data_IF_049989518303
#
_entry.id   IF_049989518303
#
_cell.length_a   1.000
_cell.length_b   1.000
_cell.length_c   1.000
_cell.angle_alpha   90.00
_cell.angle_beta   90.00
_cell.angle_gamma   90.00
#
_symmetry.space_group_name_H-M   'P 1'
#
loop_
_entity.id
_entity.type
_entity.pdbx_description
1 polymer ?
#
# COMPACT_ATOMS: atom_id res chain seq x y z
N UNK A 1 -8.22 -1.81 6.96
CA UNK A 1 -7.06 -1.13 7.29
C UNK A 1 -6.50 -0.31 6.44
N UNK A 2 -6.09 1.37 7.06
CA UNK A 2 -5.86 2.08 6.04
C UNK A 2 -4.20 1.89 6.18
N UNK A 3 -3.53 2.17 5.07
CA UNK A 3 -1.87 2.34 5.07
C UNK A 3 -1.72 3.62 3.99
N UNK A 4 -0.20 3.83 4.19
CA UNK A 4 0.22 4.77 3.30
C UNK A 4 1.67 4.23 2.32
N UNK A 5 1.16 4.08 1.52
CA UNK A 5 3.28 3.67 1.15
C UNK A 5 3.85 4.65 0.88
N UNK A 6 5.14 4.47 1.39
CA UNK A 6 6.42 4.54 2.20
C UNK A 6 7.11 4.24 0.71
N UNK A 7 7.79 3.44 0.29
CA UNK A 7 8.86 3.16 -1.04
C UNK A 7 8.28 2.13 -2.02
N UNK A 8 8.64 2.31 -2.78
CA UNK A 8 8.76 2.03 -4.01
C UNK A 8 10.46 0.92 -4.89
N UNK A 9 10.09 -0.04 -4.45
CA UNK A 9 11.80 -0.61 -5.43
C UNK A 9 11.12 -1.53 -5.94
N UNK A 10 11.25 -1.77 -7.18
CA UNK A 10 11.28 -2.29 -8.59
C UNK A 10 9.32 -2.88 -8.58
N UNK A 11 9.35 -4.33 -8.60
CA UNK A 11 8.12 -4.86 -8.45
C UNK A 11 7.09 -4.69 -7.10
N UNK A 12 7.58 -4.14 -6.37
CA UNK A 12 7.13 -4.39 -4.99
C UNK A 12 7.06 -3.02 -4.22
N UNK A 13 6.10 -2.22 -3.56
CA UNK A 13 5.58 -1.58 -2.63
C UNK A 13 5.62 -1.47 -0.83
N UNK A 14 6.69 -0.74 -0.24
CA UNK A 14 6.49 -0.80 1.13
C UNK A 14 5.40 0.22 1.54
N UNK A 15 4.34 -0.52 2.42
CA UNK A 15 2.70 -0.10 2.90
C UNK A 15 3.45 0.01 4.48
N UNK A 16 2.54 1.03 4.92
CA UNK A 16 3.13 1.45 6.06
C UNK A 16 1.34 1.12 6.78
N UNK A 17 0.84 0.31 7.57
CA UNK A 17 -0.14 0.45 8.31
C UNK A 17 -0.81 1.33 9.79
N UNK A 18 -1.55 2.22 9.03
CA UNK A 18 -1.64 3.51 9.86
C UNK A 18 -2.19 2.83 11.45
N UNK A 19 -3.01 1.64 11.88
CA UNK A 19 -2.99 1.32 13.32
C UNK A 19 -2.19 0.77 13.69
N UNK A 20 -1.54 0.10 13.50
CA UNK A 20 -0.30 -1.12 13.87
C UNK A 20 1.17 -0.62 13.74
N UNK A 21 0.92 0.19 13.12
CA UNK A 21 2.30 1.05 12.32
C UNK A 21 3.61 0.21 11.00
N UNK A 22 2.91 -0.96 11.05
CA UNK A 22 3.81 -2.79 10.90
C UNK A 22 4.30 -2.06 8.94
N UNK A 23 4.71 -1.90 8.44
CA UNK A 23 5.22 -2.14 7.35
C UNK A 23 4.94 -3.50 6.81
N UNK A 24 4.73 -3.46 5.16
CA UNK A 24 4.67 -4.75 4.71
C UNK A 24 4.95 -4.54 3.21
N UNK A 25 6.06 -5.68 2.53
CA UNK A 25 5.98 -5.69 1.31
C UNK A 25 4.54 -6.11 0.62
N UNK A 26 4.10 -5.37 -0.61
CA UNK A 26 3.44 -5.47 -1.42
C UNK A 26 3.32 -5.60 -2.92
N UNK A 27 3.14 -6.45 -3.21
CA UNK A 27 3.10 -6.39 -5.08
C UNK A 27 2.73 -5.23 -5.82
N UNK A 28 3.08 -4.52 -6.83
CA UNK A 28 2.88 -3.79 -7.13
C UNK A 28 1.06 -4.02 -8.50
N UNK A 29 1.43 -5.64 -8.37
CA UNK A 29 0.31 -6.25 -9.34
C UNK A 29 -1.01 -5.75 -8.54
N UNK A 30 -0.78 -5.68 -7.29
CA UNK A 30 -2.05 -6.21 -6.21
C UNK A 30 -2.69 -4.65 -5.72
N UNK A 31 -1.85 -3.54 -6.30
CA UNK A 31 -2.06 -2.47 -5.59
C UNK A 31 -3.11 -1.67 -7.24
N UNK A 32 -3.99 -0.11 -7.05
CA UNK A 32 -4.23 0.22 -7.85
C UNK A 32 -3.62 1.02 -9.04
N UNK A 33 -3.90 1.03 -10.49
CA UNK A 33 -2.80 1.22 -11.08
C UNK A 33 -2.23 3.08 -10.90
N UNK A 34 -1.18 2.95 -11.06
CA UNK A 34 -0.61 4.26 -10.91
C UNK A 34 -0.10 5.03 -9.11
N UNK A 35 -0.29 3.98 -8.73
CA UNK A 35 0.13 4.44 -7.15
C UNK A 35 1.76 4.79 -6.98
N UNK A 36 1.64 5.73 -6.41
CA UNK A 36 3.12 6.55 -5.95
C UNK A 36 3.07 6.23 -4.54
N UNK A 37 4.33 6.78 -3.80
CA UNK A 37 4.98 7.14 -2.83
C UNK A 37 4.40 8.32 -2.04
N UNK A 38 3.56 7.68 -0.78
CA UNK A 38 2.82 9.32 -0.25
C UNK A 38 1.36 8.55 -0.29
N UNK A 39 0.57 7.48 -1.40
CA UNK A 39 -0.18 7.24 -1.62
C UNK A 39 -0.52 7.08 -0.62
N UNK A 40 -2.09 7.27 -0.15
CA UNK A 40 -2.79 6.90 1.17
C UNK A 40 -4.29 5.56 0.47
N UNK A 41 -4.08 4.38 0.84
CA UNK A 41 -4.70 2.97 0.72
C UNK A 41 -5.79 2.30 1.81
N UNK A 42 -6.26 2.01 0.82
CA UNK A 42 -7.55 1.14 1.73
C UNK A 42 -7.59 -0.53 1.51
N UNK A 43 -6.63 -1.65 2.78
CA UNK A 43 -7.12 -2.64 2.70
C UNK A 43 -8.29 -3.41 3.38
N UNK A 44 -8.88 -3.85 2.22
CA UNK A 44 -10.41 -4.33 2.75
C UNK A 44 -10.84 -5.24 2.16
N UNK A 45 -11.22 -6.76 2.79
CA UNK A 45 -11.43 -7.79 1.37
C UNK A 45 -10.47 -8.25 0.44
N UNK A 46 -8.90 -8.36 0.85
CA UNK A 46 -8.15 -8.82 0.44
C UNK A 46 -7.89 -8.01 -0.58
N UNK A 47 -8.32 -6.54 -1.11
CA UNK A 47 -7.93 -6.04 -1.81
C UNK A 47 -7.44 -4.22 -1.65
N UNK A 48 -6.58 -3.80 -2.49
CA UNK A 48 -6.34 -2.39 -2.37
C UNK A 48 -7.08 -1.06 -2.97
N UNK A 49 -7.56 -0.04 -2.12
CA UNK A 49 -8.51 0.96 -3.12
C UNK A 49 -7.52 2.09 -2.19
N UNK A 50 -7.91 3.02 -3.36
CA UNK A 50 -7.88 4.67 -3.08
C UNK A 50 -8.85 4.87 -2.05
N UNK A 51 -8.22 5.97 -0.97
CA UNK A 51 -9.09 6.47 -0.10
C UNK A 51 -9.14 8.21 -0.65
#
# INVERSE_FOLDING_TARGET
MLCTVVDIRGDYALVRYTDTGVESEVALALLPFGVDIGDALKFENYEFSWV
#
